data_IF_197959251363
#
_entry.id   IF_197959251363
#
_cell.length_a   1.000
_cell.length_b   1.000
_cell.length_c   1.000
_cell.angle_alpha   90.00
_cell.angle_beta   90.00
_cell.angle_gamma   90.00
#
_symmetry.space_group_name_H-M   'P 1'
#
loop_
_entity.id
_entity.type
_entity.pdbx_description
1 polymer ?
#
# COMPACT_ATOMS: atom_id res chain seq x y z
N UNK A 1 -13.74 3.92 6.82
CA UNK A 1 -13.49 2.44 5.87
C UNK A 1 -13.74 1.47 6.72
N UNK A 2 -13.21 1.25 8.26
CA UNK A 2 -13.48 -0.18 8.89
C UNK A 2 -15.16 -0.08 9.88
N UNK A 3 -15.04 1.46 9.85
CA UNK A 3 -16.47 1.29 10.48
C UNK A 3 -17.80 0.56 9.56
N UNK A 4 -17.64 0.84 8.36
CA UNK A 4 -18.56 0.00 7.29
C UNK A 4 -18.62 -1.75 7.38
N UNK A 5 -19.32 -2.56 7.86
CA UNK A 5 -19.28 -3.59 8.06
C UNK A 5 -19.29 -3.95 6.49
N UNK A 6 -18.62 -5.00 6.01
CA UNK A 6 -18.67 -5.96 4.66
C UNK A 6 -19.46 -5.88 3.98
N UNK A 7 -20.91 -5.82 4.08
CA UNK A 7 -22.07 -5.96 3.38
C UNK A 7 -21.94 -4.34 2.22
N UNK A 8 -21.43 -3.76 2.58
CA UNK A 8 -21.46 -2.27 1.74
C UNK A 8 -19.93 -2.46 1.36
N UNK A 9 -19.18 -3.59 0.81
CA UNK A 9 -18.11 -3.43 0.19
C UNK A 9 -18.21 -3.59 -1.59
N UNK A 10 -18.19 -3.18 -2.17
CA UNK A 10 -18.41 -3.65 -4.07
C UNK A 10 -18.15 -5.08 -4.06
N UNK A 11 -18.99 -5.97 -5.01
CA UNK A 11 -18.50 -7.00 -5.66
C UNK A 11 -18.07 -6.58 -6.26
N UNK A 12 -17.33 -8.35 -7.32
CA UNK A 12 -16.84 -8.54 -8.34
C UNK A 12 -17.13 -7.70 -9.40
N UNK A 13 -18.68 -8.24 -10.06
CA UNK A 13 -19.09 -7.59 -10.22
C UNK A 13 -19.19 -6.17 -11.01
N UNK A 14 -19.45 -5.54 -9.95
CA UNK A 14 -19.55 -3.90 -9.68
C UNK A 14 -18.01 -3.29 -10.07
N UNK A 15 -17.27 -3.79 -9.16
CA UNK A 15 -16.10 -3.75 -9.81
C UNK A 15 -15.47 -3.20 -11.37
N UNK A 16 -15.75 -5.22 -11.69
CA UNK A 16 -15.31 -4.93 -13.54
C UNK A 16 -15.93 -4.06 -14.04
N UNK A 17 -17.62 -3.62 -13.77
CA UNK A 17 -18.19 -3.02 -14.71
C UNK A 17 -17.50 -1.58 -14.37
N UNK A 18 -17.04 -1.00 -13.73
CA UNK A 18 -16.40 0.54 -13.04
C UNK A 18 -15.15 0.36 -13.87
N UNK A 19 -14.64 -0.98 -14.18
CA UNK A 19 -13.06 -0.81 -14.93
C UNK A 19 -13.48 -0.64 -16.13
N UNK A 20 -14.58 -1.48 -16.75
CA UNK A 20 -15.28 -1.56 -18.05
C UNK A 20 -15.24 -0.06 -18.68
N UNK A 21 -16.17 0.62 -17.97
CA UNK A 21 -16.50 2.06 -17.98
C UNK A 21 -15.57 2.74 -18.43
N UNK A 22 -14.57 2.76 -17.12
CA UNK A 22 -13.46 3.75 -17.25
C UNK A 22 -12.15 3.36 -18.49
N UNK A 23 -12.53 1.97 -19.00
CA UNK A 23 -11.62 1.87 -20.29
C UNK A 23 -11.98 2.71 -21.55
N UNK A 24 -13.44 3.25 -21.69
CA UNK A 24 -14.19 3.35 -22.36
C UNK A 24 -13.63 5.28 -22.34
N UNK A 25 -13.32 5.50 -21.22
CA UNK A 25 -12.79 6.95 -20.88
C UNK A 25 -11.66 6.84 -21.05
N UNK A 26 -10.46 5.70 -21.22
CA UNK A 26 -9.71 5.70 -21.49
C UNK A 26 -8.51 5.74 -20.48
N UNK A 27 -9.22 4.95 -19.23
CA UNK A 27 -8.35 4.95 -18.06
C UNK A 27 -7.63 3.45 -17.84
N UNK A 28 -6.70 3.14 -17.96
CA UNK A 28 -5.77 1.99 -17.76
C UNK A 28 -5.82 1.62 -16.82
N UNK A 29 -5.28 2.85 -15.70
CA UNK A 29 -4.72 2.85 -14.23
C UNK A 29 -5.59 2.97 -12.77
N UNK A 30 -5.74 1.52 -12.70
CA UNK A 30 -6.94 1.52 -11.05
C UNK A 30 -5.94 1.36 -9.68
N UNK A 31 -6.68 2.18 -8.77
CA UNK A 31 -5.96 2.01 -7.59
C UNK A 31 -7.00 1.35 -6.28
N UNK A 32 -6.38 0.31 -5.36
CA UNK A 32 -7.31 0.00 -4.66
C UNK A 32 -6.62 0.22 -3.84
N UNK A 33 -7.82 0.53 -2.72
CA UNK A 33 -7.42 1.37 -1.71
C UNK A 33 -8.98 0.96 -0.99
N UNK A 34 -9.00 1.32 0.40
CA UNK A 34 -10.09 1.11 1.83
C UNK A 34 -9.35 0.71 3.00
N UNK A 35 -10.27 -0.14 3.60
CA UNK A 35 -9.36 -1.14 4.30
C UNK A 35 -8.08 -1.96 4.42
N UNK A 36 -8.26 -3.37 4.35
CA UNK A 36 -6.99 -4.12 3.74
C UNK A 36 -7.79 -4.68 2.13
N UNK A 37 -6.86 -4.22 1.07
CA UNK A 37 -7.24 -4.99 -0.57
C UNK A 37 -7.07 -5.94 -0.13
N UNK A 38 -5.85 -6.76 -0.01
CA UNK A 38 -5.26 -8.25 -0.01
C UNK A 38 -6.30 -8.84 0.97
N UNK A 39 -7.17 -8.89 1.39
CA UNK A 39 -8.05 -9.68 2.03
C UNK A 39 -8.94 -10.22 0.92
N UNK A 40 -8.78 -9.46 -0.15
CA UNK A 40 -10.09 -10.21 -0.96
C UNK A 40 -8.88 -10.55 -2.27
N UNK A 41 -7.79 -11.33 -2.22
CA UNK A 41 -6.89 -11.89 -2.54
C UNK A 41 -7.38 -12.28 -4.29
N UNK A 42 -8.19 -13.43 -4.07
CA UNK A 42 -8.87 -14.00 -5.17
C UNK A 42 -9.51 -13.26 -5.92
N UNK A 43 -10.18 -11.90 -6.02
CA UNK A 43 -10.90 -10.96 -6.49
C UNK A 43 -10.03 -10.15 -7.26
N UNK A 44 -8.93 -9.54 -6.67
CA UNK A 44 -7.91 -8.96 -7.15
C UNK A 44 -7.09 -9.54 -8.35
N UNK A 45 -6.98 -10.86 -8.60
CA UNK A 45 -6.44 -11.62 -9.21
C UNK A 45 -7.18 -11.52 -9.83
N UNK A 46 -8.60 -12.38 -10.06
CA UNK A 46 -9.62 -12.22 -10.72
C UNK A 46 -9.54 -11.09 -11.84
N UNK A 47 -9.90 -9.68 -11.40
CA UNK A 47 -9.53 -8.30 -11.90
C UNK A 47 -8.67 -8.37 -12.95
N UNK A 48 -7.50 -8.63 -12.31
CA UNK A 48 -6.13 -8.45 -13.27
C UNK A 48 -6.44 -9.51 -14.56
N UNK A 49 -6.78 -10.66 -14.36
CA UNK A 49 -6.94 -11.72 -15.61
C UNK A 49 -8.02 -11.29 -16.38
N UNK A 50 -9.11 -10.35 -15.55
CA UNK A 50 -10.32 -10.22 -17.19
C UNK A 50 -9.71 -8.58 -17.63
N UNK A 51 -8.92 -7.94 -16.92
CA UNK A 51 -8.29 -6.77 -17.83
C UNK A 51 -6.76 -6.67 -17.76
N UNK A 52 -5.91 -8.07 -18.39
CA UNK A 52 -4.80 -7.88 -19.01
C UNK A 52 -3.99 -6.38 -19.75
N UNK A 53 -5.02 -5.41 -19.97
CA UNK A 53 -4.56 -4.19 -20.37
C UNK A 53 -4.42 -3.23 -19.44
N UNK A 54 -4.93 -3.47 -18.65
CA UNK A 54 -4.69 -2.65 -17.36
C UNK A 54 -3.80 -2.66 -16.53
N UNK A 55 -3.42 -1.97 -15.46
CA UNK A 55 -2.34 -1.58 -14.17
C UNK A 55 -3.23 -1.69 -13.51
N UNK A 56 -2.87 -2.20 -12.34
CA UNK A 56 -3.74 -2.57 -11.02
C UNK A 56 -2.62 -2.24 -9.95
N UNK A 57 -2.95 -0.99 -9.22
CA UNK A 57 -1.73 -0.44 -7.81
C UNK A 57 -2.74 -0.95 -6.45
N UNK A 58 -2.22 -1.34 -5.24
CA UNK A 58 -2.69 -1.57 -4.45
C UNK A 58 -1.73 -0.93 -2.73
N UNK A 59 -2.47 -0.35 -2.20
CA UNK A 59 -1.89 0.14 -1.11
C UNK A 59 -2.41 -0.90 -0.31
N UNK A 60 -1.22 -1.71 0.40
CA UNK A 60 -2.07 -2.76 1.40
C UNK A 60 -0.71 -2.28 2.50
N UNK A 61 -1.21 -3.22 3.39
CA UNK A 61 -0.39 -3.36 5.48
C UNK A 61 0.76 -4.77 5.13
N UNK A 62 0.72 -5.39 3.92
CA UNK A 62 1.53 -5.93 3.85
C UNK A 62 1.54 -7.36 4.73
N UNK A 63 0.67 -7.55 5.52
CA UNK A 63 0.15 -8.45 6.37
C UNK A 63 -0.09 -9.99 5.67
N UNK A 64 -0.71 -9.99 4.81
CA UNK A 64 -1.39 -11.46 3.89
C UNK A 64 -0.36 -11.62 2.81
N UNK A 65 0.44 -11.52 2.44
CA UNK A 65 1.50 -12.12 1.40
C UNK A 65 1.96 -12.83 1.84
N UNK A 66 1.76 -13.73 0.83
CA UNK A 66 2.21 -15.21 1.05
C UNK A 66 2.96 -15.67 -0.35
N UNK A 67 3.87 -16.97 -0.79
CA UNK A 67 4.16 -17.09 -1.54
C UNK A 67 3.53 -17.69 -2.65
N UNK A 68 1.91 -18.17 -2.14
CA UNK A 68 1.04 -18.48 -3.38
C UNK A 68 1.01 -17.26 -4.28
N UNK A 69 0.10 -16.12 -3.39
CA UNK A 69 -0.09 -15.15 -3.85
C UNK A 69 1.00 -14.42 -4.56
N UNK A 70 1.92 -14.11 -4.34
CA UNK A 70 3.19 -13.58 -4.98
C UNK A 70 3.38 -14.37 -6.24
N UNK A 71 3.31 -15.39 -6.31
CA UNK A 71 3.37 -16.25 -7.86
C UNK A 71 1.91 -16.11 -8.41
N UNK A 72 0.75 -15.97 -7.94
CA UNK A 72 -0.86 -15.34 -8.55
C UNK A 72 -0.10 -13.64 -9.38
N UNK A 73 0.90 -12.98 -8.47
CA UNK A 73 0.59 -11.46 -9.00
C UNK A 73 1.67 -12.03 -10.31
N UNK A 74 3.00 -12.60 -10.47
CA UNK A 74 3.86 -13.00 -11.11
C UNK A 74 3.15 -13.65 -12.29
N UNK A 75 2.41 -14.27 -12.59
CA UNK A 75 1.41 -14.84 -13.43
C UNK A 75 0.55 -13.99 -13.89
N UNK A 76 -0.13 -12.79 -13.33
CA UNK A 76 -0.97 -11.98 -14.21
C UNK A 76 0.01 -10.60 -14.42
N UNK A 77 0.28 -10.29 -13.77
CA UNK A 77 2.04 -9.39 -14.05
C UNK A 77 1.33 -7.55 -14.10
N UNK A 78 0.57 -7.56 -13.71
CA UNK A 78 -0.30 -6.28 -13.86
C UNK A 78 -0.81 -5.63 -12.57
N UNK A 79 -0.54 -6.13 -11.15
CA UNK A 79 -0.74 -5.83 -9.83
C UNK A 79 0.52 -5.56 -9.52
N UNK A 80 0.46 -4.05 -8.95
CA UNK A 80 1.84 -3.59 -8.02
C UNK A 80 1.41 -3.07 -6.67
N UNK A 81 2.01 -3.48 -5.85
CA UNK A 81 1.50 -3.08 -4.46
C UNK A 81 2.15 -2.05 -3.71
N UNK A 82 1.77 -1.08 -3.18
CA UNK A 82 2.65 -0.02 -2.31
C UNK A 82 2.44 -0.12 -1.10
N UNK A 83 3.55 -0.87 -0.17
CA UNK A 83 3.53 -1.28 1.11
C UNK A 83 3.36 -0.04 2.19
N UNK A 84 2.54 -0.13 3.02
CA UNK A 84 2.57 0.78 3.91
C UNK A 84 3.68 0.53 5.18
N UNK A 85 4.58 1.64 5.09
CA UNK A 85 6.20 1.50 5.96
C UNK A 85 6.16 2.90 6.44
N UNK A 86 6.16 3.15 7.61
CA UNK A 86 6.23 4.41 8.35
C UNK A 86 7.91 5.00 9.21
N UNK A 87 8.59 4.29 8.09
CA UNK A 87 10.03 4.73 9.26
C UNK A 87 10.80 3.36 9.36
N UNK A 88 11.48 3.50 10.55
CA UNK A 88 12.01 2.77 11.54
C UNK A 88 11.22 1.52 11.92
N UNK A 89 11.76 0.59 12.34
CA UNK A 89 10.90 -0.79 12.84
C UNK A 89 10.14 -0.28 14.41
N UNK A 90 10.80 0.44 14.89
CA UNK A 90 10.26 1.30 16.10
C UNK A 90 8.93 1.89 15.24
N UNK A 91 9.48 3.24 14.72
CA UNK A 91 7.98 4.19 14.43
C UNK A 91 7.29 3.70 13.74
N UNK A 92 7.52 2.58 12.75
CA UNK A 92 6.43 1.37 12.23
C UNK A 92 5.80 1.15 13.25
N UNK A 93 6.12 0.15 13.95
CA UNK A 93 5.20 -0.64 14.55
C UNK A 93 4.66 -0.04 16.00
N UNK A 94 4.93 0.99 16.48
CA UNK A 94 4.33 2.14 17.35
C UNK A 94 3.29 2.46 17.04
N UNK A 95 2.96 2.72 15.51
CA UNK A 95 1.94 3.44 14.73
C UNK A 95 1.26 2.33 14.17
N UNK A 96 1.26 1.02 13.60
CA UNK A 96 0.46 0.11 13.26
C UNK A 96 0.66 -1.37 13.98
N UNK A 97 0.87 -1.28 14.69
CA UNK A 97 1.09 -2.90 15.37
C UNK A 97 2.42 -3.32 15.78
N UNK A 98 2.96 -3.94 17.07
CA UNK A 98 4.10 -4.41 16.69
C UNK A 98 4.13 -5.87 15.88
N UNK A 99 5.51 -6.22 15.52
CA UNK A 99 5.49 -7.37 14.29
C UNK A 99 5.52 -6.95 12.87
N UNK A 100 4.46 -5.56 12.86
CA UNK A 100 3.94 -5.13 11.26
C UNK A 100 5.28 -4.81 10.63
N UNK A 101 6.23 -4.51 10.91
CA UNK A 101 7.48 -4.41 10.00
C UNK A 101 8.05 -5.42 9.34
N UNK A 102 7.91 -6.29 10.33
CA UNK A 102 8.81 -7.95 9.74
C UNK A 102 8.19 -8.08 9.09
N UNK A 103 7.04 -8.21 8.87
CA UNK A 103 5.81 -8.95 8.20
C UNK A 103 6.04 -8.09 6.80
N UNK A 104 6.04 -6.52 6.68
CA UNK A 104 6.46 -5.90 5.16
C UNK A 104 7.32 -6.10 4.61
N UNK A 105 8.49 -6.40 5.39
CA UNK A 105 9.60 -6.59 4.98
C UNK A 105 10.16 -7.92 4.78
N UNK A 106 8.82 -9.04 5.07
CA UNK A 106 9.01 -10.08 4.72
C UNK A 106 8.24 -10.28 3.07
N UNK A 107 7.35 -9.55 3.15
CA UNK A 107 6.08 -9.47 1.77
C UNK A 107 7.39 -9.02 0.68
N UNK A 108 7.96 -7.68 1.05
CA UNK A 108 8.89 -7.28 0.27
C UNK A 108 9.84 -7.80 -0.33
N UNK A 109 10.57 -8.53 0.13
CA UNK A 109 11.42 -10.47 -0.16
C UNK A 109 10.87 -10.89 -0.99
N UNK A 110 9.61 -11.62 -1.00
CA UNK A 110 9.09 -12.26 -1.43
C UNK A 110 9.00 -11.63 -3.22
N UNK A 111 8.60 -10.53 -3.48
CA UNK A 111 8.73 -9.62 -4.62
C UNK A 111 10.00 -9.58 -5.41
N UNK A 112 10.72 -9.16 -4.45
CA UNK A 112 11.97 -8.73 -4.66
C UNK A 112 12.81 -10.18 -5.29
N UNK A 113 12.63 -10.76 -4.67
CA UNK A 113 13.15 -12.17 -5.02
C UNK A 113 12.39 -13.36 -6.43
N UNK A 114 11.00 -12.58 -6.52
CA UNK A 114 10.54 -12.72 -8.09
C UNK A 114 10.94 -11.69 -9.29
N UNK A 115 11.74 -10.78 -8.67
CA UNK A 115 11.88 -9.88 -9.50
C UNK A 115 10.63 -8.89 -10.11
N UNK A 116 9.47 -9.05 -9.15
CA UNK A 116 8.21 -8.21 -8.85
C UNK A 116 8.79 -6.95 -8.56
N UNK A 117 7.85 -5.52 -9.12
CA UNK A 117 7.56 -4.28 -8.87
C UNK A 117 6.87 -4.10 -7.97
N UNK A 118 7.54 -3.39 -6.80
CA UNK A 118 6.71 -2.92 -5.91
C UNK A 118 7.21 -1.29 -4.89
N UNK A 119 6.58 -0.80 -4.57
CA UNK A 119 6.61 0.82 -3.85
C UNK A 119 6.61 0.59 -2.15
N UNK A 120 6.70 1.42 -1.58
CA UNK A 120 6.12 2.20 -0.29
C UNK A 120 5.16 3.19 -0.68
N UNK A 121 4.09 3.30 0.54
CA UNK A 121 3.45 4.49 0.47
C UNK A 121 3.47 4.83 2.74
N UNK A 122 4.35 6.11 2.74
CA UNK A 122 4.08 6.48 3.80
C UNK A 122 3.59 7.72 4.54
N UNK A 123 3.00 7.56 5.73
CA UNK A 123 2.57 8.76 6.26
C UNK A 123 3.32 9.56 7.48
N UNK A 124 3.42 10.49 6.91
CA UNK A 124 4.63 10.95 7.88
C UNK A 124 4.07 12.36 8.68
N UNK A 125 4.16 12.32 9.74
CA UNK A 125 3.52 12.45 11.13
C UNK A 125 5.05 13.53 11.63
N UNK A 126 4.08 14.09 12.74
CA UNK A 126 5.57 14.92 13.75
C UNK A 126 6.36 13.91 14.85
N UNK A 127 5.94 12.57 14.47
CA UNK A 127 6.52 11.24 15.36
C UNK A 127 7.58 10.99 14.81
N UNK A 128 7.27 10.66 13.32
CA UNK A 128 8.59 9.76 12.34
C UNK A 128 8.80 10.46 11.62
N UNK A 129 8.86 11.98 10.98
CA UNK A 129 9.43 13.06 10.40
C UNK A 129 10.63 12.35 10.15
N UNK A 130 11.79 12.87 11.57
CA UNK A 130 12.82 12.16 11.80
C UNK A 130 12.91 11.05 11.26
N UNK A 131 12.91 10.23 11.11
CA UNK A 131 12.84 8.61 10.42
C UNK A 131 12.78 8.15 9.43
N UNK A 132 11.61 9.17 8.60
CA UNK A 132 11.16 8.93 7.14
C UNK A 132 11.55 9.92 6.19
N UNK A 133 12.52 11.05 6.89
CA UNK A 133 13.76 12.12 5.51
C UNK A 133 14.87 11.94 5.83
N UNK A 134 15.50 10.62 7.00
CA UNK A 134 16.82 10.35 6.93
C UNK A 134 17.14 9.25 5.27
N UNK A 135 18.89 9.66 4.99
CA UNK A 135 18.50 9.08 4.06
C UNK A 135 19.25 7.31 4.08
N UNK A 136 19.06 6.81 5.55
CA UNK A 136 18.90 5.35 6.27
C UNK A 136 17.75 5.08 5.71
N UNK A 137 16.50 5.44 5.95
CA UNK A 137 15.55 5.31 5.49
C UNK A 137 15.38 5.18 4.13
N UNK A 138 16.08 5.94 3.40
CA UNK A 138 15.85 5.51 1.94
C UNK A 138 16.69 4.45 1.29
N UNK A 139 18.00 4.44 1.80
CA UNK A 139 19.00 3.29 1.35
C UNK A 139 18.52 2.26 1.63
N UNK A 140 17.99 1.75 3.06
CA UNK A 140 17.17 0.50 3.67
C UNK A 140 15.71 0.37 1.95
N UNK A 141 15.11 1.35 1.47
CA UNK A 141 14.28 0.73 0.87
C UNK A 141 14.89 0.58 -1.09
N UNK A 142 15.69 1.57 -1.20
CA UNK A 142 16.74 0.56 -2.52
C UNK A 142 17.07 -0.60 -2.07
N UNK A 143 17.76 -0.72 -0.98
CA UNK A 143 17.99 -1.86 -0.54
C UNK A 143 17.12 -3.14 -0.59
N UNK A 144 15.75 -2.63 -0.30
CA UNK A 144 14.19 -3.72 -0.43
C UNK A 144 14.53 -3.98 -1.66
N UNK A 145 14.90 -2.94 -2.76
CA UNK A 145 14.02 -3.25 -4.19
C UNK A 145 13.05 -2.54 -4.35
N UNK A 146 12.86 -1.50 -3.53
CA UNK A 146 11.38 -0.57 -3.67
C UNK A 146 11.49 0.28 -4.94
N UNK A 147 10.60 0.64 -5.83
CA UNK A 147 10.91 1.08 -7.08
C UNK A 147 10.20 2.75 -6.92
N UNK A 148 9.73 2.47 -6.29
CA UNK A 148 8.74 4.05 -5.70
C UNK A 148 8.40 4.29 -4.40
N UNK A 149 8.41 5.66 -4.38
CA UNK A 149 7.81 5.93 -2.81
C UNK A 149 6.55 7.03 -2.38
N UNK A 150 5.53 6.74 -2.10
CA UNK A 150 4.78 7.92 -1.86
C UNK A 150 4.77 8.03 -0.43
N UNK A 151 4.95 9.63 -0.09
CA UNK A 151 4.81 10.01 0.92
C UNK A 151 3.15 11.17 1.03
N UNK A 152 2.94 10.82 2.15
CA UNK A 152 1.37 11.34 2.67
C UNK A 152 1.56 12.54 3.86
N UNK A 153 0.94 13.25 4.00
CA UNK A 153 1.39 14.27 4.81
C UNK A 153 -0.20 14.11 5.82
N UNK A 154 0.56 13.32 6.84
CA UNK A 154 -0.81 13.33 7.95
C UNK A 154 -1.73 14.88 8.14
N UNK A 155 -3.22 13.94 7.60
CA UNK A 155 -4.18 15.24 7.88
C UNK A 155 -5.33 14.60 9.20
N UNK A 156 -5.23 15.17 10.21
CA UNK A 156 -6.31 14.74 11.42
C UNK A 156 -7.85 14.85 10.78
N UNK A 157 -8.42 14.04 10.08
CA UNK A 157 -9.72 13.98 9.60
C UNK A 157 -10.20 12.69 10.33
N UNK A 158 -11.86 12.96 10.73
CA UNK A 158 -12.15 12.56 11.22
C UNK A 158 -12.74 12.40 12.79
N UNK A 159 -12.95 11.28 13.06
CA UNK A 159 -13.73 11.65 14.80
C UNK A 159 -12.41 11.56 15.79
N UNK A 160 -11.41 10.28 15.39
CA UNK A 160 -10.31 9.98 16.19
C UNK A 160 -8.92 10.94 15.43
N UNK A 161 -9.12 11.69 14.92
CA UNK A 161 -8.26 12.57 14.78
C UNK A 161 -7.56 13.40 15.82
N UNK A 162 -6.07 13.38 15.45
CA UNK A 162 -5.05 13.31 16.47
C UNK A 162 -4.18 14.50 16.33
N UNK A 163 -4.59 15.46 16.45
CA UNK A 163 -3.53 16.79 16.09
C UNK A 163 -2.20 16.77 16.54
N UNK A 164 -1.84 16.33 17.99
CA UNK A 164 -0.78 16.09 18.08
C UNK A 164 0.31 14.97 17.05
N UNK A 165 -0.13 14.61 15.90
CA UNK A 165 0.71 13.63 15.01
C UNK A 165 0.82 14.85 14.36
N UNK A 166 0.43 16.22 14.06
CA UNK A 166 0.82 17.36 12.84
C UNK A 166 2.21 17.91 12.83
N UNK A 167 2.39 18.26 12.22
CA UNK A 167 4.11 18.89 12.33
C UNK A 167 3.99 19.97 12.27
N UNK A 168 5.01 20.38 12.98
CA UNK A 168 5.20 21.32 13.55
C UNK A 168 6.19 22.38 11.99
N UNK A 169 5.99 23.90 12.06
CA UNK A 169 6.22 24.17 10.93
C UNK A 169 7.95 24.37 10.68
N UNK A 170 8.27 23.83 11.97
CA UNK A 170 9.98 23.55 11.61
C UNK A 170 10.35 22.55 10.58
N UNK A 171 9.61 21.22 11.23
CA UNK A 171 9.93 20.23 10.28
C UNK A 171 8.67 19.93 9.30
N UNK A 172 8.49 21.29 8.71
CA UNK A 172 8.31 21.43 6.87
C UNK A 172 8.79 21.83 6.44
N UNK A 173 9.89 22.61 6.82
CA UNK A 173 11.01 22.74 6.05
C UNK A 173 12.03 22.54 5.62
N UNK A 174 11.98 21.10 6.42
CA UNK A 174 13.01 19.91 6.19
C UNK A 174 12.40 19.19 4.89
#
# INVERSE_FOLDING_TARGET
>A
AAEYGHKLNLDLETIDSIIRQGKELGVYMYIYTGGEPTVRKKDLIKLCEMHPDCEFLSFSNGTLFDEEFCDEILRVKNFVPAFSLEGSEEANDGRRGEGIYQKVMHAMKLLKDRGLPFGVSTCYTGMNVDSVSSEEYFDKLIDCGALFAWFFHYMPVGNDASPELLLTPDQREE
#
